data_IF_972567758379
#
_entry.id   IF_972567758379
#
_cell.length_a   1.000
_cell.length_b   1.000
_cell.length_c   1.000
_cell.angle_alpha   90.00
_cell.angle_beta   90.00
_cell.angle_gamma   90.00
#
_symmetry.space_group_name_H-M   'P 1'
#
loop_
_entity.id
_entity.type
_entity.pdbx_description
1 polymer ?
#
# COMPACT_ATOMS: atom_id res chain seq x y z
N UNK A 1 -11.22 -1.68 13.76
CA UNK A 1 -12.33 -0.76 13.85
C UNK A 1 -11.19 0.62 13.64
N UNK A 2 -11.78 1.38 12.60
CA UNK A 2 -11.34 2.83 12.50
C UNK A 2 -11.91 3.40 13.20
N UNK A 3 -12.27 4.84 13.78
CA UNK A 3 -12.37 5.75 14.16
C UNK A 3 -13.60 6.74 13.55
N UNK A 4 -14.72 6.64 13.50
CA UNK A 4 -16.17 7.00 12.60
C UNK A 4 -15.51 8.15 11.95
N UNK A 5 -14.30 8.87 12.87
CA UNK A 5 -14.02 10.39 12.60
C UNK A 5 -12.58 10.78 12.05
N UNK A 6 -11.83 9.84 11.66
CA UNK A 6 -10.92 9.70 11.14
C UNK A 6 -11.13 10.34 9.51
N UNK A 7 -10.03 11.14 9.62
CA UNK A 7 -9.98 12.29 8.46
C UNK A 7 -9.42 11.24 7.40
N UNK A 8 -10.28 11.53 5.82
CA UNK A 8 -9.60 10.77 5.03
C UNK A 8 -7.77 10.48 4.58
N UNK A 9 -7.11 12.15 4.44
CA UNK A 9 -5.84 11.96 4.98
C UNK A 9 -5.72 11.03 5.43
N UNK A 10 -5.77 10.61 7.34
CA UNK A 10 -5.31 9.79 7.42
C UNK A 10 -5.84 8.10 7.38
N UNK A 11 -7.09 8.32 6.70
CA UNK A 11 -6.72 7.25 6.16
C UNK A 11 -5.93 6.08 5.13
N UNK A 12 -5.71 7.43 4.07
CA UNK A 12 -4.47 6.84 2.96
C UNK A 12 -3.17 6.63 3.77
N UNK A 13 -2.80 7.53 4.72
CA UNK A 13 -1.75 7.46 5.18
C UNK A 13 -1.35 5.98 5.98
N UNK A 14 -2.25 5.56 6.92
CA UNK A 14 -2.41 4.26 7.39
C UNK A 14 -2.21 2.86 5.64
N UNK A 15 -3.34 3.52 5.09
CA UNK A 15 -3.28 2.46 4.08
C UNK A 15 -1.87 2.54 3.35
N UNK A 16 -1.59 3.60 2.59
CA UNK A 16 -0.08 3.35 2.49
C UNK A 16 0.93 2.79 3.18
N UNK A 17 1.03 3.16 4.58
CA UNK A 17 1.68 1.98 5.29
C UNK A 17 1.77 0.61 5.44
N UNK A 18 0.23 0.67 5.51
CA UNK A 18 -0.14 -1.14 5.55
C UNK A 18 0.00 -1.41 4.33
N UNK A 19 0.36 -1.02 2.84
CA UNK A 19 0.83 -1.42 1.64
C UNK A 19 2.08 -1.40 1.49
N UNK A 20 2.82 -0.74 2.11
CA UNK A 20 4.52 -0.62 2.39
C UNK A 20 4.67 -2.00 3.14
N UNK A 21 4.47 -2.52 4.18
CA UNK A 21 4.75 -3.22 4.53
C UNK A 21 4.04 -4.69 4.51
N UNK A 22 3.15 -4.56 3.57
CA UNK A 22 2.35 -6.02 2.82
C UNK A 22 3.64 -6.49 1.97
N UNK A 23 4.35 -5.23 0.87
CA UNK A 23 5.04 -5.16 0.00
C UNK A 23 6.51 -5.62 0.29
N UNK A 24 6.91 -5.64 1.38
CA UNK A 24 8.05 -5.77 2.34
C UNK A 24 7.51 -7.41 2.69
N UNK A 25 6.63 -7.69 3.41
CA UNK A 25 6.24 -9.24 3.75
C UNK A 25 6.10 -10.10 2.51
N UNK A 26 5.94 -9.40 1.79
CA UNK A 26 5.64 -10.35 0.42
C UNK A 26 7.30 -10.35 -0.18
N UNK A 27 7.89 -9.73 -0.54
CA UNK A 27 8.99 -9.71 -0.48
C UNK A 27 10.36 -10.41 -0.03
N UNK A 28 10.35 -10.30 1.60
CA UNK A 28 10.54 -11.62 2.35
C UNK A 28 10.18 -13.10 2.58
N UNK A 29 8.75 -13.09 1.77
CA UNK A 29 8.03 -14.40 1.98
C UNK A 29 9.00 -15.07 0.37
N UNK A 30 8.94 -14.16 -0.63
CA UNK A 30 9.62 -14.72 -1.77
C UNK A 30 10.75 -15.28 -2.15
N UNK A 31 11.90 -14.67 -0.66
CA UNK A 31 13.06 -15.61 -0.88
C UNK A 31 13.39 -16.43 0.13
N UNK A 32 11.91 -17.13 0.49
CA UNK A 32 12.26 -18.05 1.57
C UNK A 32 11.25 -19.39 0.13
N UNK A 33 10.92 -19.12 -0.96
CA UNK A 33 10.43 -19.77 -1.88
C UNK A 33 10.71 -19.98 -2.92
N UNK A 34 10.59 -21.29 -3.69
CA UNK A 34 10.91 -21.25 -5.31
C UNK A 34 9.77 -21.56 -6.23
N UNK A 35 10.05 -21.56 -7.41
CA UNK A 35 9.47 -21.84 -8.10
C UNK A 35 7.61 -20.96 -8.45
N UNK A 36 6.88 -21.60 -9.00
CA UNK A 36 5.49 -21.04 -9.15
C UNK A 36 5.50 -20.20 -8.15
N UNK A 37 5.68 -21.07 -6.67
CA UNK A 37 4.82 -19.81 -5.72
C UNK A 37 5.42 -18.50 -5.42
N UNK A 38 7.22 -18.68 -5.64
CA UNK A 38 8.02 -17.54 -5.72
C UNK A 38 7.39 -16.43 -7.00
N UNK A 39 6.72 -17.04 -7.99
CA UNK A 39 6.12 -15.83 -8.93
C UNK A 39 4.73 -15.48 -8.33
N UNK A 40 3.81 -16.41 -7.69
CA UNK A 40 2.57 -15.53 -6.99
C UNK A 40 2.81 -14.31 -6.12
N UNK A 41 3.84 -14.66 -5.03
CA UNK A 41 4.22 -14.01 -4.38
C UNK A 41 5.12 -12.48 -4.42
N UNK A 42 5.97 -12.48 -5.81
CA UNK A 42 6.03 -11.63 -5.77
C UNK A 42 5.61 -11.05 -6.74
N UNK A 43 3.84 -11.17 -7.23
CA UNK A 43 2.97 -10.49 -8.05
C UNK A 43 1.55 -10.00 -6.97
N UNK A 44 2.25 -10.57 -5.77
CA UNK A 44 1.32 -9.93 -4.79
C UNK A 44 1.80 -8.21 -4.28
N UNK A 45 3.43 -8.41 -3.92
CA UNK A 45 4.23 -7.39 -3.38
C UNK A 45 4.07 -6.40 -4.95
N UNK A 46 4.33 -6.65 -6.33
CA UNK A 46 3.77 -5.54 -7.15
C UNK A 46 2.71 -5.34 -7.69
N UNK A 47 1.57 -6.14 -7.04
CA UNK A 47 -0.04 -5.27 -6.87
C UNK A 47 -0.09 -4.15 -5.70
N UNK A 48 0.58 -5.05 -4.29
CA UNK A 48 0.56 -3.52 -3.23
C UNK A 48 1.34 -2.27 -3.77
N UNK A 49 2.60 -2.64 -4.59
CA UNK A 49 3.44 -1.42 -5.15
C UNK A 49 2.19 -0.54 -5.35
N UNK A 50 1.19 -1.36 -6.67
CA UNK A 50 1.10 -0.24 -7.63
C UNK A 50 -0.04 0.30 -7.18
N UNK A 51 -0.61 -0.70 -5.86
CA UNK A 51 -2.14 0.41 -4.98
C UNK A 51 -1.63 1.62 -4.25
N UNK A 52 -0.03 1.20 -3.79
CA UNK A 52 0.25 2.37 -3.21
C UNK A 52 0.78 3.22 -3.87
N UNK A 53 0.97 3.69 -5.33
CA UNK A 53 1.38 4.54 -6.08
C UNK A 53 -0.36 5.18 -6.25
N UNK A 54 -1.56 4.41 -6.32
CA UNK A 54 -2.34 5.28 -6.31
C UNK A 54 -3.27 5.73 -5.25
N UNK A 55 -2.86 5.53 -3.98
CA UNK A 55 -3.17 5.84 -2.75
C UNK A 55 -2.36 7.54 -2.53
N UNK A 56 -0.74 7.27 -3.13
CA UNK A 56 0.06 8.47 -3.06
C UNK A 56 -0.81 9.46 -3.90
N UNK A 57 -1.26 8.95 -4.97
CA UNK A 57 -1.82 10.12 -5.81
C UNK A 57 -3.10 10.71 -5.24
N UNK A 58 -4.02 9.84 -4.24
CA UNK A 58 -4.86 10.27 -4.19
C UNK A 58 -4.58 11.51 -2.73
N UNK A 59 -3.69 11.03 -2.07
CA UNK A 59 -3.00 11.95 -0.95
C UNK A 59 -2.83 13.21 -1.40
N UNK A 60 -1.83 13.45 -2.58
CA UNK A 60 -1.60 14.26 -3.54
C UNK A 60 -2.44 15.44 -3.91
N UNK A 61 -3.79 14.50 -4.14
CA UNK A 61 -4.63 15.49 -4.86
C UNK A 61 -5.75 16.13 -3.48
N UNK A 62 -5.49 15.74 -2.58
CA UNK A 62 -5.98 16.27 -0.98
C UNK A 62 -5.59 17.44 -0.44
N UNK A 63 -3.92 17.43 -0.75
CA UNK A 63 -3.07 18.21 -0.52
C UNK A 63 -3.56 19.27 -1.48
N UNK A 64 -3.55 19.37 -2.84
CA UNK A 64 -3.67 20.64 -3.53
C UNK A 64 -4.66 20.97 -3.21
N UNK A 65 -5.94 20.30 -2.87
CA UNK A 65 -7.13 20.77 -2.21
C UNK A 65 -7.30 21.54 -1.12
N UNK A 66 -6.25 21.68 -0.36
CA UNK A 66 -6.45 22.04 0.98
C UNK A 66 -5.84 22.92 0.81
N UNK A 67 -4.67 23.31 -0.29
CA UNK A 67 -3.74 24.39 -0.37
C UNK A 67 -4.54 25.72 -1.47
N UNK A 68 -5.98 25.84 -1.75
CA UNK A 68 -6.73 26.38 -2.81
C UNK A 68 -7.86 27.54 -2.20
#
# INVERSE_FOLDING_TARGET
MVSPDIDTETLLANASEDLLSISAIAADLADDVDGSRRSVILALSRMADGVHLLVERAMDRLEVQASG
#
